data_IF_048943791643
#
_entry.id   IF_048943791643
#
_cell.length_a   1.000
_cell.length_b   1.000
_cell.length_c   1.000
_cell.angle_alpha   90.00
_cell.angle_beta   90.00
_cell.angle_gamma   90.00
#
_symmetry.space_group_name_H-M   'P 1'
#
loop_
_entity.id
_entity.type
_entity.pdbx_description
1 polymer ?
#
# COMPACT_ATOMS: atom_id res chain seq x y z
N UNK A 1 16.77 -14.80 -3.99
CA UNK A 1 16.07 -15.33 -2.80
C UNK A 1 14.92 -15.47 -1.60
N UNK A 2 14.43 -14.17 -2.04
CA UNK A 2 13.61 -13.41 -0.92
C UNK A 2 12.38 -14.29 -1.89
N UNK A 3 12.26 -14.15 -3.22
CA UNK A 3 11.33 -13.97 -4.24
C UNK A 3 11.01 -16.20 -4.13
N UNK A 4 12.00 -16.76 -3.82
CA UNK A 4 11.97 -17.98 -4.11
C UNK A 4 11.53 -18.54 -2.39
N UNK A 5 11.24 -17.71 -1.55
CA UNK A 5 11.25 -18.31 -0.42
C UNK A 5 12.08 -19.19 0.17
N UNK A 6 13.51 -18.84 -0.09
CA UNK A 6 14.77 -19.76 0.33
C UNK A 6 15.42 -19.04 1.10
N UNK A 7 14.74 -17.52 1.47
CA UNK A 7 16.15 -16.89 2.38
C UNK A 7 14.91 -16.94 3.76
N UNK A 8 16.04 -17.10 5.04
CA UNK A 8 15.48 -17.89 5.93
C UNK A 8 16.10 -16.67 7.34
N UNK A 9 15.90 -16.97 8.52
CA UNK A 9 16.65 -16.19 10.09
C UNK A 9 18.01 -16.50 9.92
N UNK A 10 18.69 -17.20 9.50
CA UNK A 10 19.70 -17.38 9.60
C UNK A 10 20.74 -16.84 8.73
N UNK A 11 20.30 -16.31 7.44
CA UNK A 11 20.90 -15.85 6.45
C UNK A 11 20.42 -13.94 6.70
N UNK A 12 19.52 -13.81 7.31
CA UNK A 12 19.17 -12.86 7.85
C UNK A 12 19.38 -12.23 9.19
N UNK A 13 20.24 -12.84 9.98
CA UNK A 13 21.19 -12.63 10.97
C UNK A 13 23.02 -12.66 10.17
N UNK A 14 22.67 -13.29 9.71
CA UNK A 14 24.51 -13.34 9.18
C UNK A 14 24.87 -12.17 8.07
N UNK A 15 23.60 -11.37 7.44
CA UNK A 15 23.50 -10.26 6.87
C UNK A 15 24.33 -9.13 7.56
N UNK A 16 23.13 -9.34 8.70
CA UNK A 16 23.15 -8.04 9.78
C UNK A 16 23.92 -8.24 10.55
N UNK A 17 25.32 -8.87 10.79
CA UNK A 17 26.26 -8.94 11.61
C UNK A 17 27.42 -8.04 10.81
N UNK A 18 27.15 -8.45 9.55
CA UNK A 18 28.45 -7.51 8.44
C UNK A 18 27.69 -6.32 8.35
N UNK A 19 27.09 -5.78 8.57
CA UNK A 19 25.72 -4.29 8.62
C UNK A 19 26.30 -3.64 10.16
N UNK A 20 25.98 -4.41 11.10
CA UNK A 20 26.03 -3.67 12.48
C UNK A 20 24.93 -3.40 13.04
N UNK A 21 23.64 -2.98 12.19
CA UNK A 21 23.16 -1.91 12.44
C UNK A 21 21.17 -2.79 12.32
N UNK A 22 21.14 -3.81 13.07
CA UNK A 22 19.27 -3.91 13.56
C UNK A 22 18.84 -3.15 14.36
N UNK A 23 17.66 -2.37 13.72
CA UNK A 23 16.56 -1.28 14.34
C UNK A 23 15.30 -2.67 14.41
N UNK A 24 14.74 -2.20 15.17
CA UNK A 24 13.36 -2.62 16.32
C UNK A 24 12.81 -1.76 15.82
N UNK A 25 11.20 -1.44 14.67
CA UNK A 25 10.65 -0.34 14.70
C UNK A 25 9.19 -0.97 14.53
N UNK A 26 8.50 -0.42 15.71
CA UNK A 26 6.90 -0.01 15.74
C UNK A 26 6.66 0.56 14.81
N UNK A 27 5.59 0.09 13.95
CA UNK A 27 4.63 0.77 13.09
C UNK A 27 3.14 0.77 13.78
N UNK A 28 2.26 1.53 13.78
CA UNK A 28 1.21 1.82 14.64
C UNK A 28 0.28 2.37 13.14
N UNK A 29 0.57 3.24 12.40
CA UNK A 29 -0.36 3.08 11.32
C UNK A 29 0.33 3.32 10.11
N UNK A 30 -0.69 3.14 9.28
CA UNK A 30 0.22 3.48 7.52
C UNK A 30 0.44 5.17 7.41
N UNK A 31 -0.13 6.61 8.18
CA UNK A 31 0.43 7.08 8.03
C UNK A 31 1.89 7.69 8.71
N UNK A 32 2.67 6.44 9.66
CA UNK A 32 3.88 6.44 10.37
C UNK A 32 4.77 6.20 9.05
N UNK A 33 5.24 7.29 8.60
CA UNK A 33 6.33 7.45 7.75
C UNK A 33 7.64 8.20 7.36
N UNK A 34 7.64 8.11 9.21
CA UNK A 34 9.64 8.33 9.64
C UNK A 34 10.37 7.94 9.22
N UNK A 35 9.76 6.78 8.80
CA UNK A 35 11.41 5.91 8.83
C UNK A 35 11.51 5.37 7.09
N UNK A 36 9.81 4.77 6.46
CA UNK A 36 9.42 4.14 4.95
C UNK A 36 8.45 5.13 4.37
N UNK A 37 8.81 4.78 3.39
CA UNK A 37 8.02 5.85 2.05
C UNK A 37 6.30 5.55 2.32
N UNK A 38 5.68 5.53 2.01
CA UNK A 38 3.88 5.42 1.57
C UNK A 38 3.73 4.15 1.25
N UNK A 39 4.52 4.18 0.36
CA UNK A 39 4.22 2.33 -0.55
C UNK A 39 4.62 1.15 0.26
N UNK A 40 6.09 1.44 0.65
CA UNK A 40 6.14 0.69 1.16
C UNK A 40 6.23 0.16 3.09
N UNK A 41 5.26 1.47 3.33
CA UNK A 41 4.37 0.90 4.59
C UNK A 41 3.22 0.30 3.87
N UNK A 42 2.47 0.39 3.21
CA UNK A 42 1.60 -0.27 2.29
C UNK A 42 1.77 -1.88 2.50
N UNK A 43 2.78 -2.27 1.47
CA UNK A 43 3.73 -3.75 1.50
C UNK A 43 3.75 -4.28 2.75
N UNK A 44 4.31 -3.43 3.59
CA UNK A 44 4.44 -4.09 5.07
C UNK A 44 3.64 -4.73 6.14
N UNK A 45 2.35 -3.79 5.44
CA UNK A 45 1.08 -3.94 6.05
C UNK A 45 0.13 -5.60 6.00
N UNK A 46 0.63 -5.67 4.19
CA UNK A 46 0.09 -6.86 3.71
C UNK A 46 0.78 -8.21 3.74
N UNK A 47 1.86 -8.38 4.34
CA UNK A 47 3.15 -8.86 4.53
C UNK A 47 2.49 -9.95 5.63
N UNK A 48 2.56 -11.64 5.76
CA UNK A 48 2.13 -12.09 7.14
C UNK A 48 3.65 -12.12 7.91
N UNK A 49 2.89 -12.35 9.31
CA UNK A 49 4.22 -12.66 10.54
C UNK A 49 5.18 -13.49 9.81
N UNK A 50 6.38 -13.03 10.66
CA UNK A 50 7.80 -13.91 10.38
C UNK A 50 8.17 -14.10 8.57
N UNK A 51 7.77 -12.73 8.13
CA UNK A 51 8.37 -12.79 6.42
C UNK A 51 9.11 -11.59 6.39
N UNK A 52 9.91 -11.88 5.15
CA UNK A 52 10.93 -10.81 4.57
C UNK A 52 10.70 -10.27 3.66
N UNK A 53 10.94 -8.90 3.45
CA UNK A 53 10.85 -7.86 2.19
C UNK A 53 12.28 -7.14 2.13
N UNK A 54 12.33 -6.09 1.15
CA UNK A 54 13.05 -5.32 0.66
C UNK A 54 12.43 -4.08 0.04
N UNK A 55 12.71 -3.13 1.32
CA UNK A 55 11.37 -1.99 0.98
C UNK A 55 12.49 -0.95 1.36
N UNK A 56 11.90 0.50 0.74
CA UNK A 56 12.59 1.82 0.63
C UNK A 56 11.80 2.58 1.78
N UNK A 57 12.65 3.47 2.22
CA UNK A 57 12.36 4.67 2.90
C UNK A 57 12.77 5.81 2.54
N UNK A 58 13.04 6.83 3.80
CA UNK A 58 13.00 8.05 3.71
C UNK A 58 14.23 8.47 3.05
N UNK A 59 14.84 9.29 1.92
CA UNK A 59 15.88 9.38 1.47
C UNK A 59 16.61 7.99 0.29
N UNK A 60 16.29 7.93 -0.37
CA UNK A 60 16.45 6.79 -1.01
C UNK A 60 16.97 5.16 0.16
N UNK A 61 16.57 5.51 0.75
CA UNK A 61 17.01 4.07 1.59
C UNK A 61 16.79 3.04 1.58
N UNK A 62 17.41 1.40 1.25
CA UNK A 62 16.84 0.72 1.31
C UNK A 62 17.14 -0.65 2.28
N UNK A 63 16.04 -1.02 2.91
CA UNK A 63 16.03 -1.65 4.07
C UNK A 63 15.74 -3.21 4.15
N UNK A 64 16.56 -4.12 4.11
CA UNK A 64 15.73 -5.90 4.41
C UNK A 64 15.07 -5.38 5.55
N UNK A 65 13.66 -5.89 5.54
CA UNK A 65 12.94 -5.97 7.12
C UNK A 65 12.44 -7.27 7.12
N UNK A 66 11.95 -7.53 8.38
CA UNK A 66 11.56 -8.92 9.07
C UNK A 66 10.30 -8.41 9.72
N UNK A 67 9.23 -8.77 9.07
CA UNK A 67 7.85 -8.86 10.36
C UNK A 67 8.11 -9.99 11.36
N UNK A 68 8.60 -9.17 12.71
CA UNK A 68 8.19 -9.60 13.92
C UNK A 68 7.14 -10.55 14.27
N UNK A 69 6.65 -9.44 14.45
CA UNK A 69 4.97 -9.82 15.13
C UNK A 69 4.11 -8.75 15.06
N UNK A 70 2.74 -9.24 14.60
CA UNK A 70 1.22 -8.36 13.81
C UNK A 70 0.58 -8.76 15.18
N UNK A 71 0.03 -7.42 16.00
CA UNK A 71 -0.78 -7.32 16.88
C UNK A 71 -1.72 -5.89 16.54
N UNK A 72 -3.02 -6.92 16.83
CA UNK A 72 -4.02 -5.99 16.46
C UNK A 72 -4.33 -5.49 17.28
N UNK A 73 -4.80 -4.13 17.72
CA UNK A 73 -5.64 -3.33 18.52
C UNK A 73 -7.45 -3.55 18.57
N UNK A 74 -7.65 -3.93 19.62
CA UNK A 74 -9.41 -4.19 20.00
C UNK A 74 -9.78 -2.98 19.60
N UNK A 75 -11.00 -2.87 18.99
CA UNK A 75 -11.68 -2.00 18.29
C UNK A 75 -12.82 -1.20 18.50
N UNK A 76 -12.52 -2.11 19.63
CA UNK A 76 -13.63 -1.69 20.40
C UNK A 76 -14.30 0.16 21.09
N UNK A 77 -12.73 0.89 21.10
CA UNK A 77 -13.17 1.80 22.24
C UNK A 77 -12.99 3.21 20.95
N UNK A 78 -12.52 3.11 20.02
CA UNK A 78 -12.58 4.74 18.99
C UNK A 78 -13.60 4.55 18.23
N UNK A 79 -14.79 4.58 18.25
CA UNK A 79 -15.96 5.03 17.21
C UNK A 79 -15.91 6.15 15.82
N UNK A 80 -14.74 6.75 16.15
CA UNK A 80 -14.09 7.63 15.07
C UNK A 80 -13.45 7.61 14.16
N UNK A 81 -12.72 6.05 14.22
CA UNK A 81 -11.37 5.53 13.54
C UNK A 81 -12.39 4.50 13.11
N UNK A 82 -13.62 4.46 13.35
CA UNK A 82 -14.74 2.80 12.81
C UNK A 82 -15.21 3.41 11.61
N UNK A 83 -15.90 4.82 12.01
CA UNK A 83 -16.77 5.44 10.92
C UNK A 83 -15.21 6.00 9.90
N UNK A 84 -14.25 6.15 10.36
CA UNK A 84 -13.37 6.50 9.46
C UNK A 84 -12.68 5.51 8.43
N UNK A 85 -12.78 4.57 8.81
CA UNK A 85 -12.16 2.99 7.94
C UNK A 85 -13.46 2.71 7.26
N UNK A 86 -14.57 2.96 7.84
CA UNK A 86 -16.08 2.04 7.36
C UNK A 86 -16.09 3.22 6.03
N UNK A 87 -15.83 4.45 6.12
CA UNK A 87 -16.24 5.19 5.05
C UNK A 87 -14.91 5.26 3.97
N UNK A 88 -13.83 5.10 4.16
CA UNK A 88 -12.83 4.63 3.36
C UNK A 88 -13.31 2.94 2.27
N UNK A 89 -13.69 2.39 3.27
CA UNK A 89 -13.68 0.98 2.88
C UNK A 89 -14.92 1.27 1.77
N UNK A 90 -16.13 1.92 2.26
CA UNK A 90 -16.94 1.75 1.41
C UNK A 90 -16.51 2.58 0.15
N UNK A 91 -15.87 3.68 0.39
CA UNK A 91 -15.46 4.71 -1.12
C UNK A 91 -14.78 3.25 -1.63
N UNK A 92 -13.81 2.80 -1.30
CA UNK A 92 -12.92 1.86 -2.12
C UNK A 92 -14.03 1.15 -2.84
N UNK A 93 -15.06 0.01 -2.50
CA UNK A 93 -15.79 -0.79 -3.22
C UNK A 93 -16.70 0.17 -4.07
N UNK A 94 -16.90 1.27 -4.10
CA UNK A 94 -17.79 2.26 -4.84
C UNK A 94 -16.61 2.68 -6.04
N UNK A 95 -15.43 2.86 -5.57
CA UNK A 95 -15.02 3.05 -6.77
C UNK A 95 -14.46 2.35 -7.29
N UNK A 96 -14.16 0.59 -7.11
CA UNK A 96 -14.07 -0.58 -7.60
C UNK A 96 -15.29 -0.75 -8.51
N UNK A 97 -16.32 -0.61 -8.33
CA UNK A 97 -17.60 -1.20 -8.67
C UNK A 97 -17.80 -0.49 -10.27
N UNK A 98 -17.43 1.44 -9.94
CA UNK A 98 -17.47 1.96 -11.18
C UNK A 98 -15.95 1.72 -11.98
N UNK A 99 -15.19 1.33 -11.32
CA UNK A 99 -13.92 0.85 -12.39
C UNK A 99 -14.30 -0.42 -13.08
N UNK A 100 -15.10 -1.38 -12.61
CA UNK A 100 -15.39 -2.46 -13.10
C UNK A 100 -16.43 -2.29 -14.04
N UNK A 101 -17.34 -1.65 -14.03
CA UNK A 101 -18.51 -1.10 -14.82
C UNK A 101 -18.11 -0.39 -15.82
N UNK A 102 -17.03 0.34 -15.94
CA UNK A 102 -16.42 1.01 -17.09
C UNK A 102 -15.78 -0.14 -18.02
N UNK A 103 -14.57 -0.60 -17.11
CA UNK A 103 -14.25 -1.67 -17.96
C UNK A 103 -14.91 -2.62 -18.90
N UNK A 104 -16.18 -3.15 -18.42
CA UNK A 104 -17.68 -4.16 -19.10
C UNK A 104 -18.00 -3.56 -19.87
N UNK A 105 -18.34 -1.60 -19.83
CA UNK A 105 -18.84 -0.99 -21.10
C UNK A 105 -17.92 -0.84 -22.33
N UNK A 106 -16.42 -0.54 -22.11
CA UNK A 106 -15.64 -0.63 -23.14
C UNK A 106 -15.27 -1.48 -23.85
N UNK A 107 -15.03 -3.23 -22.81
CA UNK A 107 -15.24 -4.49 -23.61
C UNK A 107 -16.39 -4.61 -24.60
N UNK A 108 -17.77 -3.76 -23.97
CA UNK A 108 -18.74 -4.26 -24.92
C UNK A 108 -19.24 -2.77 -26.08
N UNK A 109 -18.71 -2.11 -25.89
CA UNK A 109 -18.98 -0.83 -26.77
C UNK A 109 -17.75 0.09 -27.30
N UNK A 110 -17.31 0.27 -28.16
CA UNK A 110 -16.36 0.87 -29.27
C UNK A 110 -16.76 2.87 -28.65
N UNK A 111 -16.20 2.94 -27.49
CA UNK A 111 -16.38 4.31 -27.33
C UNK A 111 -15.11 5.39 -28.76
N UNK A 112 -16.22 6.15 -28.67
CA UNK A 112 -15.61 7.23 -29.77
C UNK A 112 -15.68 8.89 -29.11
N UNK A 113 -14.12 9.35 -28.64
CA UNK A 113 -13.74 10.40 -28.43
C UNK A 113 -13.74 11.86 -29.09
N UNK A 114 -14.87 12.45 -29.39
CA UNK A 114 -14.47 13.93 -30.44
C UNK A 114 -13.93 15.03 -29.51
N UNK A 115 -12.32 14.95 -29.65
CA UNK A 115 -11.76 15.35 -28.53
C UNK A 115 -11.87 17.37 -29.23
N UNK A 116 -12.30 17.77 -30.95
CA UNK A 116 -12.64 19.06 -30.91
C UNK A 116 -13.74 19.70 -30.59
N UNK A 117 -14.59 18.58 -30.21
CA UNK A 117 -16.24 18.58 -29.59
C UNK A 117 -16.31 19.20 -27.91
N UNK A 118 -15.11 18.27 -27.55
CA UNK A 118 -15.15 18.72 -25.74
C UNK A 118 -14.55 20.03 -26.20
N UNK A 119 -13.00 20.09 -26.71
CA UNK A 119 -12.75 22.00 -27.03
C UNK A 119 -14.07 22.99 -27.45
N UNK A 120 -14.48 22.72 -28.30
CA UNK A 120 -15.46 23.55 -28.66
C UNK A 120 -16.61 23.56 -27.33
N UNK A 121 -17.29 22.69 -26.76
CA UNK A 121 -17.65 22.67 -25.20
C UNK A 121 -16.80 23.84 -24.17
N UNK A 122 -15.77 23.44 -23.99
CA UNK A 122 -15.01 23.95 -23.22
C UNK A 122 -15.00 25.22 -23.19
N UNK A 123 -15.04 25.90 -24.64
CA UNK A 123 -14.61 27.13 -24.82
C UNK A 123 -15.98 28.26 -24.78
N UNK A 124 -16.85 27.60 -25.10
CA UNK A 124 -18.13 28.11 -25.23
C UNK A 124 -18.86 28.28 -23.43
N UNK A 125 -17.94 27.29 -22.61
CA UNK A 125 -18.01 27.87 -21.05
C UNK A 125 -17.00 28.57 -20.53
N UNK A 126 -16.22 29.28 -21.17
CA UNK A 126 -15.01 30.13 -20.90
C UNK A 126 -15.93 31.66 -20.86
#
# INVERSE_FOLDING_TARGET
>A
KIDEKSFNDEEFVKLSKDINNIKTINIKSLQDNEVFDPDSLNLLYTLPNKSFSLVTGQGNKVFLTKIKNISYSDMDKNTDNIKEYSTKANNDIINDVYTSYDLSLNSKYKVKIFNQTIDRVKNYFR
#
